data_IF_783038751514
#
_entry.id   IF_783038751514
#
_cell.length_a   1.000
_cell.length_b   1.000
_cell.length_c   1.000
_cell.angle_alpha   90.00
_cell.angle_beta   90.00
_cell.angle_gamma   90.00
#
_symmetry.space_group_name_H-M   'P 1'
#
loop_
_entity.id
_entity.type
_entity.pdbx_description
1 polymer ?
#
# COMPACT_ATOMS: atom_id res chain seq x y z
N UNK A 1 4.46 47.10 38.04
CA UNK A 1 5.42 48.35 37.47
C UNK A 1 5.50 47.32 35.57
N UNK A 2 4.93 48.41 35.02
CA UNK A 2 5.28 48.26 33.38
C UNK A 2 5.61 47.25 32.40
N UNK A 3 4.07 46.44 32.03
CA UNK A 3 4.12 47.31 30.30
C UNK A 3 4.94 46.41 29.66
N UNK A 4 4.81 45.87 28.44
CA UNK A 4 3.93 45.45 27.20
C UNK A 4 4.56 45.46 26.21
N UNK A 5 4.18 45.10 24.89
CA UNK A 5 3.87 45.17 23.85
C UNK A 5 3.95 44.32 22.73
N UNK A 6 2.84 43.88 22.15
CA UNK A 6 2.42 43.21 21.15
C UNK A 6 3.01 43.51 19.97
N UNK A 7 3.01 42.61 19.00
CA UNK A 7 3.39 42.88 17.71
C UNK A 7 2.85 41.81 17.00
N UNK A 8 1.73 42.39 16.12
CA UNK A 8 1.12 41.45 14.50
C UNK A 8 1.79 41.44 13.42
N UNK A 9 2.16 41.00 13.07
CA UNK A 9 2.05 40.93 11.21
C UNK A 9 2.20 39.82 10.75
N UNK A 10 1.23 39.53 9.77
CA UNK A 10 0.27 40.01 8.92
C UNK A 10 1.73 39.93 7.38
N UNK A 11 1.10 38.41 6.99
CA UNK A 11 1.61 38.34 5.80
C UNK A 11 0.68 37.46 4.85
N UNK A 12 -0.05 38.81 4.51
CA UNK A 12 -0.80 38.58 2.98
C UNK A 12 0.39 37.80 1.94
N UNK A 13 0.04 36.72 0.92
CA UNK A 13 0.58 36.75 -0.09
C UNK A 13 -0.14 36.53 -1.42
N UNK A 14 -0.78 37.26 -1.81
CA UNK A 14 -1.56 37.47 -3.24
C UNK A 14 -1.54 35.84 -3.54
N UNK A 15 -3.08 35.29 -4.23
CA UNK A 15 -3.26 34.24 -5.31
C UNK A 15 -3.49 35.22 -6.26
N UNK A 16 -2.64 34.64 -7.27
CA UNK A 16 -3.12 35.53 -8.76
C UNK A 16 -3.49 34.27 -9.66
N UNK A 17 -4.88 34.28 -9.45
CA UNK A 17 -5.86 33.52 -10.10
C UNK A 17 -5.61 33.90 -11.72
N UNK A 18 -5.73 33.38 -12.69
CA UNK A 18 -5.47 33.97 -14.16
C UNK A 18 -6.89 33.12 -15.09
N UNK A 19 -7.53 34.28 -15.09
CA UNK A 19 -9.17 33.87 -15.63
C UNK A 19 -8.56 33.52 -17.29
N UNK A 20 -8.86 32.39 -17.43
CA UNK A 20 -8.71 32.15 -19.27
C UNK A 20 -10.82 31.76 -19.74
N UNK A 21 -11.42 32.20 -19.97
CA UNK A 21 -12.96 32.50 -20.20
C UNK A 21 -12.08 31.87 -21.40
N UNK A 22 -13.24 30.85 -22.51
CA UNK A 22 -13.86 30.71 -23.73
C UNK A 22 -15.22 30.00 -23.58
N UNK A 23 -15.78 30.64 -24.02
CA UNK A 23 -16.97 30.07 -24.07
C UNK A 23 -17.18 29.56 -25.38
N UNK A 24 -18.19 28.47 -25.81
CA UNK A 24 -18.53 27.84 -26.65
C UNK A 24 -20.29 27.75 -26.41
N UNK A 25 -21.19 28.17 -27.16
CA UNK A 25 -22.40 27.93 -26.97
C UNK A 25 -23.25 26.76 -27.28
N UNK A 26 -24.24 26.72 -26.11
CA UNK A 26 -25.58 25.60 -26.79
C UNK A 26 -26.03 25.12 -27.76
N UNK A 27 -26.16 23.91 -27.87
CA UNK A 27 -27.33 23.51 -28.45
C UNK A 27 -28.47 22.55 -28.16
N UNK A 28 -29.45 22.57 -28.16
CA UNK A 28 -30.41 22.26 -27.35
C UNK A 28 -30.86 21.05 -28.55
N UNK A 29 -31.50 20.14 -28.36
CA UNK A 29 -33.06 19.24 -28.95
C UNK A 29 -33.18 18.22 -28.14
N UNK A 30 -34.29 18.54 -27.75
CA UNK A 30 -35.42 17.17 -26.95
C UNK A 30 -36.11 17.01 -28.32
N UNK A 31 -36.22 15.30 -27.55
CA UNK A 31 -37.13 14.35 -27.67
C UNK A 31 -37.59 13.08 -27.01
N UNK A 32 -38.49 12.88 -26.14
CA UNK A 32 -38.51 11.34 -25.95
C UNK A 32 -39.58 11.11 -26.46
N UNK A 33 -40.50 9.37 -26.18
CA UNK A 33 -39.95 8.55 -26.22
C UNK A 33 -40.28 7.72 -26.68
N UNK A 34 -39.52 6.21 -26.91
CA UNK A 34 -40.84 5.02 -27.30
C UNK A 34 -40.23 3.49 -26.69
N UNK A 35 -40.91 2.88 -25.98
CA UNK A 35 -41.75 1.70 -25.94
C UNK A 35 -42.54 0.80 -26.73
N UNK A 36 -42.68 0.00 -27.32
CA UNK A 36 -43.62 -1.28 -26.61
C UNK A 36 -43.22 -2.66 -26.45
N UNK A 37 -43.88 -2.73 -25.19
CA UNK A 37 -44.42 -4.24 -25.89
C UNK A 37 -43.84 -5.82 -25.31
N UNK A 38 -43.73 -6.32 -24.26
CA UNK A 38 -44.10 -7.62 -23.90
C UNK A 38 -45.11 -8.58 -24.82
N UNK A 39 -45.31 -9.84 -25.02
CA UNK A 39 -45.43 -10.55 -23.68
C UNK A 39 -45.19 -12.04 -24.39
N UNK A 40 -44.61 -12.97 -23.16
CA UNK A 40 -45.43 -14.12 -23.07
C UNK A 40 -44.83 -15.06 -21.92
N UNK A 41 -45.11 -15.13 -20.48
CA UNK A 41 -46.14 -15.93 -19.56
C UNK A 41 -45.65 -17.39 -20.11
N UNK A 42 -44.87 -18.31 -18.66
CA UNK A 42 -45.22 -19.46 -18.59
C UNK A 42 -45.29 -19.59 -16.74
N UNK A 43 -45.94 -20.08 -16.28
CA UNK A 43 -46.33 -20.45 -14.47
C UNK A 43 -46.83 -22.30 -14.70
N UNK A 44 -45.44 -22.69 -13.44
CA UNK A 44 -46.24 -24.21 -13.47
C UNK A 44 -45.62 -24.14 -11.45
N UNK A 45 -46.42 -24.01 -10.73
CA UNK A 45 -46.34 -24.47 -9.51
C UNK A 45 -47.29 -25.67 -9.73
N UNK A 46 -47.54 -26.36 -8.41
CA UNK A 46 -46.84 -27.34 -7.86
C UNK A 46 -47.22 -28.48 -7.45
N UNK A 47 -46.46 -29.91 -7.30
CA UNK A 47 -46.85 -31.25 -7.43
C UNK A 47 -47.06 -31.49 -6.18
N UNK A 48 -47.74 -31.49 -5.02
CA UNK A 48 -47.30 -32.33 -3.88
C UNK A 48 -47.62 -34.00 -3.50
N UNK A 49 -47.09 -34.79 -2.52
CA UNK A 49 -47.45 -35.95 -1.32
C UNK A 49 -46.84 -36.68 -1.78
N UNK A 50 -46.59 -37.86 -0.68
CA UNK A 50 -46.09 -37.74 0.31
C UNK A 50 -44.71 -38.70 0.72
N UNK A 51 -44.65 -38.88 2.83
CA UNK A 51 -44.10 -39.65 2.73
C UNK A 51 -43.07 -39.65 4.35
N UNK A 52 -43.22 -39.55 5.50
CA UNK A 52 -42.22 -40.43 7.00
C UNK A 52 -41.05 -39.59 7.35
N UNK A 53 -41.29 -38.53 8.14
CA UNK A 53 -40.76 -38.28 9.34
C UNK A 53 -39.83 -40.04 10.08
N UNK A 54 -39.25 -40.00 10.48
CA UNK A 54 -38.89 -40.11 12.16
C UNK A 54 -38.24 -39.20 12.61
N UNK A 55 -38.67 -38.83 13.40
CA UNK A 55 -38.51 -37.77 14.58
C UNK A 55 -37.39 -38.35 15.44
N UNK A 56 -36.30 -37.51 15.20
CA UNK A 56 -35.03 -37.90 16.35
C UNK A 56 -35.27 -36.28 17.30
N UNK A 57 -35.47 -36.73 18.20
CA UNK A 57 -35.89 -35.35 19.31
C UNK A 57 -33.65 -35.55 20.09
N UNK A 58 -33.30 -34.45 19.40
CA UNK A 58 -31.50 -34.28 20.10
C UNK A 58 -30.86 -32.93 19.13
N UNK A 59 -30.86 -32.40 19.99
CA UNK A 59 -30.32 -30.72 19.34
C UNK A 59 -28.62 -30.74 19.49
N UNK A 60 -28.22 -31.32 18.21
CA UNK A 60 -27.21 -31.51 17.88
C UNK A 60 -27.07 -29.83 17.48
N UNK A 61 -26.61 -28.86 17.87
CA UNK A 61 -26.00 -27.93 17.45
C UNK A 61 -25.28 -28.12 16.32
N UNK A 62 -25.57 -27.57 15.06
CA UNK A 62 -25.02 -27.79 13.55
C UNK A 62 -23.81 -26.59 13.38
N UNK A 63 -22.21 -27.16 13.81
CA UNK A 63 -21.16 -26.84 13.40
C UNK A 63 -20.64 -26.42 11.95
N UNK A 64 -21.51 -26.44 11.12
CA UNK A 64 -21.85 -25.41 10.01
C UNK A 64 -21.81 -24.06 10.06
N UNK A 65 -22.52 -23.47 11.50
CA UNK A 65 -22.97 -22.20 11.82
C UNK A 65 -21.71 -21.51 11.89
N UNK A 66 -20.30 -21.62 12.68
CA UNK A 66 -19.28 -21.09 12.93
C UNK A 66 -18.55 -20.98 11.77
N UNK A 67 -18.50 -21.24 10.48
CA UNK A 67 -17.85 -20.96 9.19
C UNK A 67 -18.77 -21.06 8.07
N UNK A 68 -19.78 -20.87 8.50
CA UNK A 68 -20.65 -20.52 7.11
C UNK A 68 -20.45 -18.96 6.35
N UNK A 69 -20.14 -18.72 5.09
CA UNK A 69 -19.95 -17.13 5.08
C UNK A 69 -21.08 -16.25 5.56
N UNK A 70 -20.86 -15.99 6.33
CA UNK A 70 -21.88 -14.88 6.89
C UNK A 70 -22.13 -13.82 5.73
N UNK A 71 -22.75 -14.22 4.88
CA UNK A 71 -23.75 -13.04 4.32
C UNK A 71 -24.06 -11.71 4.48
N UNK A 72 -24.04 -12.22 6.06
CA UNK A 72 -25.07 -10.82 6.69
C UNK A 72 -24.02 -10.37 7.42
N UNK A 73 -22.90 -10.60 7.61
CA UNK A 73 -21.61 -10.11 8.28
C UNK A 73 -21.17 -8.76 7.22
N UNK A 74 -21.37 -7.81 7.94
CA UNK A 74 -20.96 -6.13 7.08
C UNK A 74 -20.12 -6.55 5.94
N UNK A 75 -19.97 -7.20 5.21
CA UNK A 75 -19.27 -6.53 4.07
C UNK A 75 -18.88 -5.68 4.32
N UNK A 76 -17.59 -5.12 4.25
CA UNK A 76 -17.21 -3.82 4.10
C UNK A 76 -18.14 -3.31 3.32
N UNK A 77 -19.30 -2.44 3.46
CA UNK A 77 -19.84 -1.82 2.51
C UNK A 77 -19.57 -0.77 1.73
N UNK A 78 -20.28 -0.78 0.30
CA UNK A 78 -19.29 -0.02 -0.77
C UNK A 78 -18.97 1.37 -0.15
N UNK A 79 -19.39 1.54 1.21
CA UNK A 79 -19.42 2.81 2.29
C UNK A 79 -17.93 2.27 3.24
N UNK A 80 -17.94 1.54 3.72
CA UNK A 80 -17.23 0.78 4.59
C UNK A 80 -17.38 1.80 5.94
N UNK A 81 -18.51 1.68 6.60
CA UNK A 81 -19.02 2.94 7.46
C UNK A 81 -18.08 2.26 8.72
N UNK A 82 -17.40 3.14 9.57
CA UNK A 82 -16.89 3.00 10.76
C UNK A 82 -17.95 2.36 11.74
N UNK A 83 -17.10 1.44 12.32
CA UNK A 83 -17.31 0.70 13.65
C UNK A 83 -17.73 2.17 14.48
N UNK A 84 -19.28 1.84 14.48
CA UNK A 84 -19.54 2.53 15.70
C UNK A 84 -19.28 2.41 16.90
N UNK A 85 -19.30 2.93 18.21
CA UNK A 85 -18.40 3.14 19.59
C UNK A 85 -19.16 1.28 19.83
N UNK A 86 -20.92 1.67 19.63
CA UNK A 86 -21.38 0.11 20.11
C UNK A 86 -21.21 -1.06 19.05
N UNK A 87 -21.16 -0.68 18.05
CA UNK A 87 -20.18 -2.67 17.37
C UNK A 87 -19.18 -2.74 17.73
N UNK A 88 -18.45 -1.50 17.81
CA UNK A 88 -16.82 -2.30 18.08
C UNK A 88 -16.84 -2.63 19.58
N UNK A 89 -17.72 -2.18 20.68
CA UNK A 89 -18.16 -2.93 21.80
C UNK A 89 -18.28 -4.41 21.84
N UNK A 90 -19.21 -4.10 21.18
CA UNK A 90 -20.15 -5.96 21.03
C UNK A 90 -18.61 -6.56 20.14
N UNK A 91 -18.66 -5.90 19.05
CA UNK A 91 -17.47 -7.05 18.50
C UNK A 91 -16.03 -7.42 19.39
N UNK A 92 -15.39 -6.50 20.48
CA UNK A 92 -15.02 -6.88 21.64
C UNK A 92 -15.17 -7.76 22.78
N UNK A 93 -16.76 -7.60 23.06
CA UNK A 93 -17.32 -8.61 23.51
C UNK A 93 -17.19 -9.98 23.05
N UNK A 94 -17.25 -9.98 22.06
CA UNK A 94 -17.49 -11.01 21.50
C UNK A 94 -16.17 -11.99 21.53
N UNK A 95 -15.21 -11.38 20.80
CA UNK A 95 -13.76 -11.74 20.94
C UNK A 95 -13.16 -12.52 21.92
N UNK A 96 -14.07 -11.59 23.38
CA UNK A 96 -13.34 -11.91 24.47
C UNK A 96 -14.17 -13.24 25.10
N UNK A 97 -15.69 -13.59 24.55
CA UNK A 97 -16.06 -14.93 24.29
C UNK A 97 -15.77 -16.17 24.31
N UNK A 98 -15.61 -15.26 22.90
CA UNK A 98 -14.70 -16.67 21.74
C UNK A 98 -13.45 -17.19 22.51
N UNK A 99 -12.46 -15.99 23.06
CA UNK A 99 -11.09 -16.32 23.75
C UNK A 99 -11.79 -17.06 24.79
N UNK A 100 -12.68 -16.94 25.67
CA UNK A 100 -13.00 -17.59 27.05
C UNK A 100 -13.64 -19.08 26.48
N UNK A 101 -13.87 -18.62 25.58
CA UNK A 101 -15.13 -20.36 25.46
C UNK A 101 -13.71 -21.47 24.95
N UNK A 102 -12.71 -21.05 24.21
CA UNK A 102 -11.41 -21.66 23.77
C UNK A 102 -10.78 -22.28 25.06
N UNK A 103 -10.84 -22.04 25.94
CA UNK A 103 -9.89 -22.30 26.99
C UNK A 103 -10.25 -22.42 28.36
N UNK A 104 -11.99 -23.00 27.68
CA UNK A 104 -12.40 -23.11 29.40
C UNK A 104 -12.12 -24.62 29.55
N UNK A 105 -12.05 -25.73 29.03
CA UNK A 105 -12.08 -27.19 29.08
C UNK A 105 -10.87 -27.91 29.44
N UNK A 106 -9.95 -27.04 28.93
CA UNK A 106 -8.66 -27.80 28.83
C UNK A 106 -7.41 -26.51 29.31
N UNK A 107 -6.76 -26.62 30.23
CA UNK A 107 -5.73 -25.42 30.54
C UNK A 107 -4.51 -25.69 29.80
N UNK A 108 -3.90 -27.09 29.76
CA UNK A 108 -2.47 -27.33 28.24
C UNK A 108 -3.05 -26.53 27.53
N UNK A 109 -4.42 -26.80 26.63
CA UNK A 109 -4.57 -26.32 25.54
C UNK A 109 -4.71 -24.46 25.75
N UNK A 110 -5.20 -24.00 26.52
CA UNK A 110 -5.31 -22.89 26.71
C UNK A 110 -3.73 -22.24 26.71
N UNK A 111 -2.97 -22.60 27.60
CA UNK A 111 -1.51 -22.39 27.59
C UNK A 111 -0.70 -22.41 26.24
N UNK A 112 -1.30 -23.46 25.82
CA UNK A 112 -0.80 -23.84 24.24
C UNK A 112 -1.27 -22.26 23.46
N UNK A 113 -2.53 -22.12 23.24
CA UNK A 113 -3.15 -21.17 22.14
C UNK A 113 -2.88 -19.87 22.40
N UNK A 114 -2.88 -19.51 24.15
CA UNK A 114 -1.78 -17.76 24.60
C UNK A 114 -0.25 -17.74 23.92
N UNK A 115 0.30 -19.06 24.41
CA UNK A 115 1.53 -19.06 23.93
C UNK A 115 1.35 -18.54 22.13
N UNK A 116 1.08 -19.45 21.31
CA UNK A 116 1.02 -18.79 20.29
C UNK A 116 0.64 -17.91 19.74
N UNK A 117 -0.75 -17.14 20.36
CA UNK A 117 -1.10 -15.99 20.36
C UNK A 117 0.02 -14.96 20.58
N UNK A 118 0.57 -15.34 21.60
CA UNK A 118 1.85 -14.25 22.31
C UNK A 118 2.94 -14.01 20.75
N UNK A 119 3.24 -15.29 20.27
CA UNK A 119 4.51 -15.08 19.38
C UNK A 119 3.94 -14.32 18.07
N UNK A 120 2.63 -14.56 17.54
CA UNK A 120 1.85 -14.14 16.23
C UNK A 120 1.68 -12.59 16.94
N UNK A 121 1.32 -11.74 17.93
CA UNK A 121 1.26 -10.65 18.63
C UNK A 121 2.64 -10.30 18.17
N UNK A 122 3.60 -10.96 18.63
CA UNK A 122 4.96 -10.36 18.66
C UNK A 122 5.57 -10.23 16.88
N UNK A 123 4.86 -11.51 16.41
CA UNK A 123 5.70 -11.56 15.07
C UNK A 123 4.87 -10.26 13.94
N UNK A 124 3.60 -10.00 14.15
CA UNK A 124 2.79 -9.04 13.66
C UNK A 124 3.66 -7.30 14.00
N UNK A 125 4.05 -7.21 15.25
CA UNK A 125 4.93 -5.98 15.59
C UNK A 125 6.24 -6.17 14.99
N UNK A 126 6.71 -6.83 15.06
CA UNK A 126 8.11 -6.64 13.83
C UNK A 126 7.49 -6.71 12.21
N UNK A 127 6.86 -7.13 11.84
CA UNK A 127 6.35 -7.42 10.96
C UNK A 127 5.99 -5.66 10.40
N UNK A 128 5.01 -5.32 11.21
CA UNK A 128 4.99 -3.51 11.06
C UNK A 128 6.04 -2.59 11.37
N UNK A 129 6.78 -2.92 12.02
CA UNK A 129 8.01 -2.37 12.11
C UNK A 129 9.11 -2.31 10.71
N UNK A 130 8.95 -3.44 10.69
CA UNK A 130 9.61 -3.70 8.96
C UNK A 130 9.03 -3.21 7.95
N UNK A 131 7.76 -2.79 7.58
CA UNK A 131 6.76 -2.45 6.83
C UNK A 131 7.45 -0.65 7.19
N UNK A 132 7.14 -0.34 7.81
CA UNK A 132 7.76 0.88 8.07
C UNK A 132 8.92 1.72 8.11
N UNK A 133 9.97 0.50 8.53
CA UNK A 133 11.62 0.94 8.00
C UNK A 133 11.81 0.80 6.51
N UNK A 134 11.00 -0.40 6.05
CA UNK A 134 11.23 -0.43 4.27
C UNK A 134 10.59 1.06 3.89
N UNK A 135 9.63 1.31 4.02
CA UNK A 135 8.74 2.90 3.76
C UNK A 135 9.66 4.25 3.92
N UNK A 136 10.24 3.96 4.86
CA UNK A 136 11.41 5.23 5.05
C UNK A 136 12.75 4.99 4.49
N UNK A 137 13.40 3.65 4.27
CA UNK A 137 14.20 3.39 2.64
C UNK A 137 13.40 3.79 1.58
N UNK A 138 12.61 3.49 1.07
CA UNK A 138 12.30 3.59 -0.34
C UNK A 138 12.11 5.32 -0.62
N UNK A 139 11.63 6.11 0.67
CA UNK A 139 11.20 7.72 0.13
C UNK A 139 12.55 8.11 0.22
N UNK A 140 13.86 7.80 1.42
CA UNK A 140 14.75 8.46 1.07
C UNK A 140 16.10 7.99 0.15
N UNK A 141 15.44 6.59 -0.24
CA UNK A 141 16.07 6.33 -1.78
C UNK A 141 15.65 7.11 -2.99
N UNK A 142 14.34 7.43 -2.61
CA UNK A 142 13.54 8.31 -3.95
C UNK A 142 14.37 9.73 -3.80
N UNK A 143 14.83 10.47 -2.38
CA UNK A 143 14.93 11.76 -2.36
C UNK A 143 16.53 11.47 -2.64
N UNK A 144 17.23 10.69 -2.58
CA UNK A 144 18.38 10.58 -3.34
C UNK A 144 18.99 10.80 -4.45
N UNK A 145 17.60 9.52 -5.50
CA UNK A 145 17.28 9.50 -6.72
C UNK A 145 17.31 11.00 -7.42
N UNK A 146 16.15 11.91 -7.03
CA UNK A 146 15.72 13.16 -7.03
C UNK A 146 17.11 14.01 -7.02
N UNK A 147 18.13 13.78 -6.06
CA UNK A 147 19.08 14.87 -5.88
C UNK A 147 20.59 14.52 -6.95
N UNK A 148 20.39 13.42 -6.83
CA UNK A 148 21.25 12.64 -8.47
C UNK A 148 20.78 13.46 -9.62
N UNK A 149 19.38 13.08 -10.06
CA UNK A 149 19.35 13.74 -11.25
C UNK A 149 19.25 15.40 -11.44
N UNK A 150 19.15 15.89 -10.34
CA UNK A 150 19.53 17.17 -10.16
C UNK A 150 20.70 17.50 -10.11
N UNK A 151 21.85 16.93 -9.87
CA UNK A 151 23.41 16.88 -9.85
C UNK A 151 23.67 16.65 -11.01
N UNK A 152 23.17 16.13 -11.84
CA UNK A 152 23.89 15.76 -13.12
C UNK A 152 23.09 17.20 -14.43
N UNK A 153 22.13 17.14 -13.67
CA UNK A 153 21.76 18.87 -14.72
C UNK A 153 23.31 19.75 -14.43
N UNK A 154 23.17 20.32 -12.43
CA UNK A 154 23.93 21.30 -12.05
C UNK A 154 25.29 20.89 -12.84
N UNK A 155 26.16 19.58 -13.28
CA UNK A 155 26.90 19.03 -13.55
C UNK A 155 27.31 19.12 -14.92
N UNK A 156 26.48 19.18 -15.88
CA UNK A 156 26.73 19.51 -17.69
C UNK A 156 26.04 21.25 -17.43
N UNK A 157 25.54 21.82 -16.43
CA UNK A 157 25.72 23.58 -16.78
C UNK A 157 27.13 23.78 -16.35
N UNK A 158 27.38 23.37 -14.97
CA UNK A 158 28.99 24.12 -14.62
C UNK A 158 29.49 23.52 -16.03
N UNK A 159 29.92 22.30 -16.63
CA UNK A 159 30.45 21.81 -17.33
C UNK A 159 30.65 22.95 -18.79
N UNK A 160 29.27 23.44 -19.03
CA UNK A 160 29.27 24.40 -20.13
C UNK A 160 29.55 25.31 -19.65
N UNK A 161 29.40 26.30 -18.67
CA UNK A 161 29.55 27.62 -17.63
C UNK A 161 31.55 27.70 -18.24
N UNK A 162 32.07 26.61 -17.27
CA UNK A 162 33.35 26.83 -17.01
C UNK A 162 33.99 26.40 -18.48
N UNK A 163 33.47 26.09 -19.63
CA UNK A 163 34.33 25.89 -21.17
C UNK A 163 34.12 27.27 -21.44
N UNK A 164 32.74 28.13 -21.20
CA UNK A 164 32.33 29.05 -21.92
C UNK A 164 33.22 30.31 -21.18
N UNK A 165 33.39 30.37 -19.93
CA UNK A 165 34.69 31.23 -19.46
C UNK A 165 36.27 30.95 -19.80
N UNK A 166 36.62 29.61 -19.81
CA UNK A 166 37.91 29.30 -20.78
C UNK A 166 37.96 29.41 -21.80
N UNK A 167 36.93 29.63 -22.76
CA UNK A 167 36.89 30.44 -24.20
C UNK A 167 37.35 31.74 -23.97
N UNK A 168 36.30 32.47 -22.85
CA UNK A 168 36.59 33.88 -22.95
C UNK A 168 37.87 34.07 -22.40
N UNK A 169 38.54 33.55 -21.41
CA UNK A 169 39.67 33.63 -20.87
C UNK A 169 41.10 33.44 -21.61
N UNK A 170 40.84 32.30 -22.62
CA UNK A 170 41.68 32.15 -24.20
C UNK A 170 41.46 33.33 -25.60
N UNK A 171 40.29 33.92 -25.49
CA UNK A 171 40.02 34.53 -26.20
C UNK A 171 40.51 35.74 -25.62
N UNK A 172 40.75 36.59 -24.21
CA UNK A 172 41.07 37.94 -24.28
C UNK A 172 42.52 37.38 -23.70
N UNK A 173 43.30 36.50 -23.85
CA UNK A 173 44.70 36.23 -23.52
C UNK A 173 45.50 36.41 -25.12
N UNK A 174 44.51 35.49 -25.91
CA UNK A 174 44.89 35.50 -27.76
C UNK A 174 44.96 36.45 -28.54
N UNK A 175 44.42 36.54 -28.66
CA UNK A 175 43.25 37.99 -29.47
C UNK A 175 43.43 39.23 -28.73
N UNK A 176 43.83 39.43 -28.00
CA UNK A 176 44.90 40.93 -27.54
C UNK A 176 44.73 40.72 -26.08
N UNK A 177 45.84 40.98 -25.38
CA UNK A 177 46.05 41.65 -24.01
C UNK A 177 45.44 42.63 -23.59
N UNK A 178 44.23 42.61 -23.16
CA UNK A 178 43.65 44.37 -22.95
C UNK A 178 43.52 45.00 -24.71
N UNK A 179 44.05 44.99 -25.19
CA UNK A 179 44.24 46.31 -26.47
C UNK A 179 43.11 46.13 -27.60
N UNK A 180 42.63 44.39 -27.81
CA UNK A 180 41.70 44.77 -29.32
C UNK A 180 40.38 45.30 -29.09
N UNK A 181 39.58 44.88 -28.04
CA UNK A 181 38.77 45.20 -27.81
C UNK A 181 39.08 47.13 -27.32
N UNK A 182 40.00 47.60 -27.00
CA UNK A 182 39.90 48.84 -26.92
C UNK A 182 40.55 49.82 -28.12
N UNK A 183 41.40 48.64 -28.81
CA UNK A 183 41.56 49.44 -31.00
C UNK A 183 40.30 48.84 -31.40
N UNK A 184 39.38 48.12 -31.30
CA UNK A 184 38.27 48.29 -31.90
C UNK A 184 37.30 49.62 -31.30
N UNK A 185 37.25 49.80 -30.13
CA UNK A 185 36.92 50.61 -29.72
C UNK A 185 37.19 52.21 -30.35
N UNK A 186 38.62 52.39 -30.37
CA UNK A 186 39.45 53.48 -30.56
C UNK A 186 39.32 53.44 -32.06
N UNK A 187 39.50 52.41 -33.55
CA UNK A 187 39.24 52.50 -34.44
C UNK A 187 37.32 52.73 -34.88
N UNK A 188 36.42 52.40 -33.97
CA UNK A 188 34.87 52.81 -33.79
C UNK A 188 35.07 54.45 -34.02
N UNK A 189 35.91 54.92 -33.06
CA UNK A 189 35.71 56.14 -32.65
C UNK A 189 36.29 56.83 -33.26
N UNK A 190 37.26 56.55 -34.51
CA UNK A 190 37.75 57.47 -35.26
C UNK A 190 37.40 56.88 -36.49
N UNK A 191 36.95 56.46 -36.72
CA UNK A 191 35.75 55.57 -38.19
C UNK A 191 34.81 56.55 -37.62
N UNK A 192 34.44 58.13 -38.51
CA UNK A 192 33.31 58.75 -38.09
C UNK A 192 32.30 57.93 -39.18
N UNK A 193 31.63 57.03 -38.88
CA UNK A 193 30.41 56.46 -39.75
C UNK A 193 29.54 55.63 -39.55
N UNK A 194 28.26 56.28 -38.99
CA UNK A 194 27.03 55.95 -39.26
C UNK A 194 26.49 54.02 -38.88
N UNK A 195 27.38 53.60 -38.09
CA UNK A 195 26.89 52.12 -36.98
C UNK A 195 27.41 52.30 -35.79
N UNK A 196 27.98 53.31 -35.60
CA UNK A 196 28.92 53.34 -34.12
C UNK A 196 27.63 52.85 -32.52
N UNK A 197 26.23 53.28 -33.42
CA UNK A 197 25.24 52.87 -31.72
C UNK A 197 25.06 51.42 -31.87
N UNK A 198 25.07 50.33 -32.34
CA UNK A 198 25.05 49.00 -32.24
C UNK A 198 26.57 48.47 -31.24
N UNK A 199 27.39 49.19 -31.54
CA UNK A 199 28.90 48.34 -30.76
C UNK A 199 29.43 48.67 -29.46
N UNK A 200 28.63 49.52 -29.63
CA UNK A 200 28.52 50.22 -27.41
C UNK A 200 27.28 49.38 -27.17
N UNK A 201 26.40 49.35 -27.47
CA UNK A 201 24.91 47.65 -26.95
C UNK A 201 25.53 46.59 -27.35
N UNK A 202 26.25 46.38 -27.92
CA UNK A 202 26.87 44.79 -28.24
C UNK A 202 28.35 44.76 -27.25
N UNK A 203 29.26 45.95 -27.11
CA UNK A 203 29.94 45.77 -25.72
C UNK A 203 29.70 45.43 -24.17
N UNK A 204 28.33 46.03 -23.93
CA UNK A 204 27.94 46.28 -22.93
C UNK A 204 26.69 44.93 -22.98
N UNK A 205 26.58 44.19 -23.54
CA UNK A 205 25.35 43.04 -23.92
C UNK A 205 26.93 42.08 -23.20
N UNK A 206 27.88 42.33 -24.18
CA UNK A 206 29.02 41.03 -24.00
C UNK A 206 29.67 41.39 -21.79
N UNK A 207 29.19 42.15 -21.90
CA UNK A 207 29.84 42.27 -20.76
C UNK A 207 28.81 41.78 -19.63
N UNK A 208 27.40 42.06 -20.08
CA UNK A 208 26.41 41.45 -19.36
C UNK A 208 26.50 40.33 -19.22
N UNK A 209 26.38 39.28 -20.07
CA UNK A 209 26.30 38.40 -20.51
C UNK A 209 27.51 37.86 -19.77
N UNK A 210 29.13 38.23 -19.48
CA UNK A 210 29.88 37.28 -18.70
C UNK A 210 29.80 37.71 -17.62
N UNK A 211 29.08 38.19 -16.94
CA UNK A 211 28.89 38.89 -15.81
C UNK A 211 28.20 37.83 -14.97
N UNK A 212 27.16 37.65 -15.80
CA UNK A 212 26.06 36.39 -15.65
C UNK A 212 26.32 35.07 -15.92
N UNK A 213 27.57 34.46 -16.83
CA UNK A 213 28.09 33.44 -16.77
C UNK A 213 28.98 33.24 -15.29
N UNK A 214 29.48 33.99 -14.86
CA UNK A 214 30.49 34.14 -13.74
C UNK A 214 29.49 33.98 -13.18
N UNK A 215 28.35 34.69 -12.65
CA UNK A 215 27.49 34.28 -11.20
C UNK A 215 26.94 33.33 -11.20
N UNK A 216 26.38 32.45 -12.54
CA UNK A 216 25.77 31.04 -12.96
C UNK A 216 26.46 30.59 -12.54
N UNK A 217 28.23 30.20 -12.61
CA UNK A 217 28.98 29.13 -12.16
C UNK A 217 29.34 29.20 -10.75
N UNK A 218 29.41 30.32 -10.41
CA UNK A 218 29.61 30.42 -8.34
C UNK A 218 27.63 29.81 -8.09
N UNK A 219 26.89 30.69 -8.25
CA UNK A 219 25.18 29.95 -7.60
C UNK A 219 25.81 28.51 -8.39
N UNK A 220 25.83 27.91 -9.48
CA UNK A 220 25.63 26.45 -9.18
C UNK A 220 26.47 25.65 -8.66
N UNK A 221 27.91 25.92 -8.76
CA UNK A 221 28.78 25.67 -7.73
C UNK A 221 28.07 24.90 -6.25
N UNK A 222 27.32 26.40 -5.99
CA UNK A 222 26.80 26.39 -4.51
C UNK A 222 26.04 25.29 -4.28
N UNK A 223 25.04 25.07 -5.68
CA UNK A 223 23.47 24.75 -5.29
C UNK A 223 24.07 22.84 -5.54
N UNK A 224 25.29 22.95 -6.76
CA UNK A 224 25.95 21.37 -6.60
C UNK A 224 26.23 20.75 -5.61
N UNK A 225 27.07 21.68 -4.69
CA UNK A 225 27.44 21.23 -2.99
C UNK A 225 26.20 21.13 -2.36
N UNK A 226 25.20 21.95 -1.95
CA UNK A 226 24.17 21.90 -1.24
C UNK A 226 23.52 20.45 -1.81
N UNK A 227 22.97 20.24 -2.86
CA UNK A 227 22.25 18.97 -3.61
C UNK A 227 23.00 17.78 -3.05
N UNK A 228 24.88 17.83 -3.34
CA UNK A 228 25.83 16.79 -2.99
C UNK A 228 25.43 16.87 -0.86
N UNK A 229 25.44 17.27 -0.49
CA UNK A 229 24.75 16.98 0.85
C UNK A 229 23.68 16.34 1.55
N UNK A 230 22.42 16.86 0.42
CA UNK A 230 20.91 16.28 0.79
C UNK A 230 21.25 15.19 -0.12
N UNK A 231 21.69 14.59 -1.25
CA UNK A 231 22.22 13.49 -1.18
C UNK A 231 22.80 12.61 -0.52
N UNK A 232 23.83 12.60 0.31
CA UNK A 232 24.68 11.97 1.14
C UNK A 232 23.86 11.63 2.28
N UNK A 233 22.93 12.76 2.77
CA UNK A 233 22.04 12.65 4.06
C UNK A 233 20.86 11.79 3.54
N UNK A 234 20.71 11.85 2.37
CA UNK A 234 19.29 10.96 1.77
C UNK A 234 19.52 9.43 2.14
N UNK A 235 21.06 9.00 1.13
CA UNK A 235 21.68 7.79 1.58
C UNK A 235 22.05 7.20 2.32
N UNK A 236 22.71 7.97 3.75
CA UNK A 236 22.59 7.66 5.35
C UNK A 236 21.49 7.28 5.67
N UNK A 237 20.37 8.41 5.97
CA UNK A 237 19.18 7.57 6.09
C UNK A 237 18.60 6.30 4.89
N UNK A 238 18.45 6.20 4.11
CA UNK A 238 18.27 5.02 3.32
C UNK A 238 18.54 3.80 4.17
N UNK A 239 20.63 3.73 4.31
CA UNK A 239 20.94 2.78 4.99
C UNK A 239 20.68 2.16 6.48
N UNK A 240 20.35 3.52 7.09
CA UNK A 240 20.00 3.37 8.15
C UNK A 240 18.81 2.89 8.28
N UNK A 241 17.72 3.30 7.77
CA UNK A 241 16.25 2.09 7.36
C UNK A 241 16.10 0.93 7.01
N UNK A 242 16.92 0.52 5.88
CA UNK A 242 17.26 -0.67 5.47
C UNK A 242 18.14 -1.75 6.69
N UNK A 243 18.30 -1.25 7.30
CA UNK A 243 19.39 -2.16 8.99
C UNK A 243 18.48 -2.31 9.87
N UNK A 244 17.30 -0.85 9.77
CA UNK A 244 16.14 -1.41 10.38
C UNK A 244 15.30 -2.52 10.27
N UNK A 245 15.07 -2.31 8.73
CA UNK A 245 13.97 -3.16 8.47
C UNK A 245 14.69 -4.88 8.34
N UNK A 246 15.82 -5.01 8.36
CA UNK A 246 16.96 -6.32 7.99
C UNK A 246 16.68 -6.67 9.26
N UNK A 247 17.15 -6.02 10.68
CA UNK A 247 16.96 -6.31 11.94
C UNK A 247 15.62 -6.70 11.99
N UNK A 248 14.49 -5.92 11.61
CA UNK A 248 13.15 -6.10 12.04
C UNK A 248 12.66 -7.95 11.61
N UNK A 249 13.04 -7.74 10.42
CA UNK A 249 13.12 -8.88 9.30
C UNK A 249 13.67 -10.22 9.99
N UNK A 250 14.50 -10.08 10.79
CA UNK A 250 15.61 -11.43 11.42
C UNK A 250 15.09 -12.01 12.46
N UNK A 251 14.82 -10.95 13.01
CA UNK A 251 13.73 -11.28 14.41
C UNK A 251 12.28 -11.60 14.15
N UNK A 252 11.90 -11.30 12.82
CA UNK A 252 10.37 -11.83 13.01
C UNK A 252 10.44 -13.42 12.83
N UNK A 253 11.37 -13.47 11.92
CA UNK A 253 12.14 -15.10 11.12
C UNK A 253 12.48 -15.80 12.42
N UNK A 254 12.85 -15.18 13.28
CA UNK A 254 13.37 -16.10 14.45
C UNK A 254 12.14 -16.40 15.94
N UNK A 255 11.03 -15.38 15.78
CA UNK A 255 10.39 -15.57 16.40
C UNK A 255 9.07 -16.50 15.49
N UNK A 256 9.23 -16.31 14.25
CA UNK A 256 8.11 -17.96 13.87
C UNK A 256 8.53 -19.28 13.94
N UNK A 257 10.24 -18.96 13.85
CA UNK A 257 10.85 -20.36 13.82
C UNK A 257 10.54 -21.03 15.62
N UNK A 258 10.41 -20.01 16.46
CA UNK A 258 10.56 -20.43 18.10
C UNK A 258 8.82 -20.90 17.86
N UNK A 259 8.02 -20.38 17.14
CA UNK A 259 6.27 -20.82 17.17
C UNK A 259 6.13 -21.99 16.57
N UNK A 260 6.87 -22.39 15.35
CA UNK A 260 6.68 -23.32 14.79
C UNK A 260 7.41 -24.60 15.56
N UNK A 261 8.27 -24.66 16.27
CA UNK A 261 8.67 -25.34 17.44
C UNK A 261 8.15 -25.99 18.59
N UNK A 262 7.51 -24.87 19.16
CA UNK A 262 6.89 -24.65 20.13
C UNK A 262 5.04 -25.26 19.66
N UNK A 263 5.03 -25.20 18.33
CA UNK A 263 3.33 -25.86 17.85
C UNK A 263 4.04 -27.55 17.27
N UNK A 264 4.81 -27.68 17.06
CA UNK A 264 5.22 -29.28 16.94
C UNK A 264 5.20 -29.94 18.12
N UNK A 265 5.81 -29.52 19.02
CA UNK A 265 5.81 -30.00 20.54
C UNK A 265 4.00 -29.39 21.00
N UNK A 266 3.72 -28.93 20.91
CA UNK A 266 2.74 -28.92 21.27
C UNK A 266 1.52 -29.99 20.64
N UNK A 267 1.58 -30.76 19.31
CA UNK A 267 1.04 -30.89 18.95
C UNK A 267 1.37 -32.86 19.08
N UNK A 268 2.60 -33.10 19.44
CA UNK A 268 3.29 -34.31 19.98
C UNK A 268 2.94 -34.30 21.17
N UNK A 269 2.38 -33.47 22.36
CA UNK A 269 2.12 -33.62 23.76
C UNK A 269 0.78 -33.91 24.04
N UNK A 270 0.20 -33.53 23.20
CA UNK A 270 -1.72 -33.15 23.51
C UNK A 270 -2.67 -33.53 21.92
N UNK A 271 -1.91 -34.18 21.32
CA UNK A 271 -2.69 -34.79 20.09
C UNK A 271 -3.53 -35.39 19.85
N UNK A 272 -4.08 -36.24 20.92
CA UNK A 272 -5.62 -36.05 21.57
C UNK A 272 -6.44 -35.62 21.90
N UNK A 273 -6.19 -34.44 22.77
CA UNK A 273 -6.79 -33.28 23.27
C UNK A 273 -6.96 -32.13 22.24
N UNK A 274 -5.86 -32.10 21.04
CA UNK A 274 -6.33 -30.82 20.87
C UNK A 274 -7.44 -31.63 19.52
N UNK A 275 -7.59 -33.27 19.03
CA UNK A 275 -8.89 -33.40 18.10
C UNK A 275 -10.08 -33.31 18.79
N UNK A 276 -10.23 -33.16 20.35
CA UNK A 276 -11.47 -32.96 20.89
C UNK A 276 -11.51 -31.79 20.79
N UNK A 277 -11.05 -30.99 20.86
CA UNK A 277 -10.83 -29.09 21.33
C UNK A 277 -11.72 -28.60 19.94
N UNK A 278 -11.94 -29.02 19.45
CA UNK A 278 -13.21 -28.69 18.52
C UNK A 278 -12.44 -27.83 16.96
N UNK A 279 -13.71 -27.95 15.82
CA UNK A 279 -13.10 -26.75 14.56
C UNK A 279 -12.19 -25.64 14.92
N UNK A 280 -12.94 -24.97 15.49
CA UNK A 280 -12.15 -23.21 15.84
C UNK A 280 -10.91 -23.76 16.44
N UNK A 281 -10.61 -24.43 17.78
CA UNK A 281 -9.44 -24.29 18.02
C UNK A 281 -7.89 -25.13 16.67
N UNK A 282 -8.61 -26.33 16.11
CA UNK A 282 -7.80 -26.55 15.22
C UNK A 282 -7.69 -25.62 14.07
N UNK A 283 -8.62 -25.02 13.52
CA UNK A 283 -7.90 -23.93 12.49
C UNK A 283 -6.88 -22.91 12.97
N UNK A 284 -7.37 -22.49 14.15
CA UNK A 284 -6.40 -21.62 14.88
C UNK A 284 -5.19 -21.90 15.33
N UNK A 285 -4.72 -23.47 15.25
CA UNK A 285 -3.13 -24.12 15.42
C UNK A 285 -3.01 -24.68 13.76
N UNK A 286 -3.84 -24.28 12.81
CA UNK A 286 -3.56 -24.34 11.34
C UNK A 286 -3.72 -26.25 11.34
N UNK A 287 -4.27 -26.84 12.41
CA UNK A 287 -4.83 -28.09 12.07
C UNK A 287 -6.23 -28.19 11.34
N UNK A 288 -6.02 -28.80 10.28
CA UNK A 288 -7.29 -28.94 9.58
C UNK A 288 -8.19 -30.31 10.07
N UNK A 289 -9.71 -30.04 10.41
CA UNK A 289 -10.38 -31.42 10.23
C UNK A 289 -11.02 -32.24 9.41
N UNK A 290 -11.44 -33.43 9.47
CA UNK A 290 -11.63 -34.02 8.35
C UNK A 290 -12.68 -33.31 7.37
N UNK A 291 -13.91 -32.48 7.74
CA UNK A 291 -14.68 -32.05 7.70
C UNK A 291 -14.49 -30.79 6.59
N UNK A 292 -13.86 -29.69 6.80
CA UNK A 292 -12.40 -28.95 6.65
C UNK A 292 -11.93 -29.88 5.32
N UNK A 293 -11.31 -30.95 5.80
CA UNK A 293 -10.53 -31.52 4.18
C UNK A 293 -11.49 -31.65 3.15
N UNK A 294 -12.69 -32.66 3.39
CA UNK A 294 -13.41 -32.69 2.51
C UNK A 294 -14.08 -31.59 2.14
N UNK A 295 -14.45 -30.67 2.73
CA UNK A 295 -15.34 -28.70 1.85
C UNK A 295 -13.88 -28.41 0.99
N UNK A 296 -12.40 -28.27 1.31
CA UNK A 296 -11.42 -27.81 0.78
C UNK A 296 -11.19 -28.89 -0.33
N UNK A 297 -11.59 -30.05 -0.46
CA UNK A 297 -11.29 -30.98 -1.85
C UNK A 297 -12.14 -30.88 -2.79
N UNK A 298 -13.38 -30.43 -2.52
CA UNK A 298 -14.89 -30.57 -3.10
C UNK A 298 -14.05 -29.14 -4.07
N UNK A 299 -14.12 -27.90 -2.80
CA UNK A 299 -13.24 -26.50 -3.44
C UNK A 299 -12.55 -26.50 -4.43
N UNK A 300 -11.54 -27.42 -4.32
CA UNK A 300 -10.37 -27.77 -5.08
C UNK A 300 -10.73 -27.86 -6.70
N UNK A 301 -11.24 -29.23 -6.05
CA UNK A 301 -12.11 -30.11 -7.73
C UNK A 301 -13.13 -28.72 -8.28
N UNK A 302 -14.20 -28.34 -7.67
CA UNK A 302 -14.53 -27.40 -8.55
C UNK A 302 -13.54 -25.95 -9.41
N UNK A 303 -12.78 -25.44 -8.32
CA UNK A 303 -11.97 -24.44 -8.91
C UNK A 303 -11.57 -24.57 -10.15
N UNK A 304 -11.32 -26.10 -10.56
CA UNK A 304 -10.56 -26.81 -11.50
C UNK A 304 -11.19 -27.19 -12.58
N UNK A 305 -12.50 -27.62 -12.29
CA UNK A 305 -13.61 -27.50 -13.42
C UNK A 305 -13.98 -26.18 -13.88
N UNK A 306 -14.04 -24.36 -12.92
CA UNK A 306 -13.88 -23.48 -13.66
C UNK A 306 -12.51 -23.06 -14.34
N UNK A 307 -11.96 -23.97 -14.40
CA UNK A 307 -10.43 -23.45 -15.39
C UNK A 307 -9.24 -22.82 -14.16
N UNK A 308 -9.79 -22.55 -13.19
CA UNK A 308 -8.89 -22.25 -12.17
C UNK A 308 -8.05 -23.51 -11.57
N UNK A 309 -6.71 -23.70 -12.10
CA UNK A 309 -5.78 -24.63 -11.15
C UNK A 309 -5.16 -23.75 -9.94
N UNK A 310 -5.41 -24.30 -9.31
CA UNK A 310 -4.76 -24.40 -7.75
C UNK A 310 -3.89 -24.19 -7.53
N UNK A 311 -3.46 -25.04 -8.46
CA UNK A 311 -1.48 -25.94 -7.97
C UNK A 311 -0.88 -24.93 -8.73
N UNK A 312 -1.07 -24.19 -9.85
CA UNK A 312 -0.45 -23.24 -10.36
C UNK A 312 -0.26 -21.39 -9.42
N UNK A 313 -1.05 -21.71 -7.79
CA UNK A 313 -0.68 -20.88 -6.46
C UNK A 313 0.06 -21.89 -5.67
N UNK A 314 0.87 -22.96 -5.72
CA UNK A 314 1.56 -23.16 -5.06
C UNK A 314 3.18 -23.27 -5.11
N UNK A 315 3.67 -23.20 -3.44
CA UNK A 315 4.91 -22.57 -3.25
C UNK A 315 5.36 -21.41 -3.48
N UNK A 316 4.47 -20.25 -2.90
CA UNK A 316 4.21 -19.30 -3.31
C UNK A 316 5.56 -18.63 -3.86
N UNK A 317 5.31 -18.77 -5.56
CA UNK A 317 5.81 -18.51 -6.14
C UNK A 317 5.34 -17.24 -6.90
N UNK A 318 5.90 -16.22 -7.27
CA UNK A 318 5.02 -14.81 -7.66
C UNK A 318 5.18 -15.13 -9.16
N UNK A 319 3.90 -14.32 -9.69
CA UNK A 319 3.32 -14.71 -11.22
C UNK A 319 4.16 -13.67 -12.43
N UNK A 320 5.20 -13.24 -11.38
CA UNK A 320 6.31 -11.31 -11.98
C UNK A 320 7.19 -11.44 -11.52
N UNK A 321 8.64 -11.01 -12.25
CA UNK A 321 9.56 -10.41 -11.37
C UNK A 321 9.36 -9.09 -11.47
N UNK A 322 8.45 -7.92 -11.48
CA UNK A 322 8.10 -7.24 -11.74
C UNK A 322 7.89 -6.53 -10.39
N UNK A 323 9.40 -6.27 -9.82
CA UNK A 323 9.20 -5.44 -8.49
C UNK A 323 9.69 -3.67 -8.43
N UNK A 324 9.28 -3.28 -9.88
CA UNK A 324 9.89 -1.71 -10.08
C UNK A 324 9.28 -1.42 -9.34
N UNK A 325 10.11 0.38 -8.99
CA UNK A 325 9.72 1.51 -7.93
C UNK A 325 8.30 2.19 -8.81
N UNK A 326 6.90 2.55 -8.83
CA UNK A 326 6.04 2.92 -9.22
C UNK A 326 5.29 4.20 -8.45
N UNK A 327 5.44 5.32 -8.70
CA UNK A 327 4.12 6.01 -7.97
C UNK A 327 3.17 4.97 -7.29
N UNK A 328 2.54 5.82 -6.37
CA UNK A 328 1.45 5.48 -5.39
C UNK A 328 0.42 5.39 -6.18
N UNK A 329 -0.13 4.01 -6.44
CA UNK A 329 -1.88 4.18 -7.82
C UNK A 329 -1.10 3.74 -8.75
N UNK A 330 0.22 3.89 -9.31
CA UNK A 330 0.47 3.65 -10.88
C UNK A 330 1.48 2.71 -11.34
N UNK A 331 0.74 1.21 -10.65
CA UNK A 331 1.55 0.27 -10.88
C UNK A 331 0.97 -0.39 -12.35
N UNK A 332 1.69 -0.47 -13.49
CA UNK A 332 1.31 -1.26 -14.12
C UNK A 332 0.64 -2.86 -14.13
N UNK A 333 0.19 -3.69 -14.62
CA UNK A 333 -0.41 -4.77 -14.80
C UNK A 333 0.67 -5.86 -14.73
N UNK A 334 1.42 -5.70 -15.65
CA UNK A 334 2.49 -6.06 -15.85
C UNK A 334 3.67 -6.79 -13.86
N UNK A 335 3.33 -5.81 -13.53
CA UNK A 335 3.51 -5.63 -11.64
C UNK A 335 2.51 -5.82 -10.88
N UNK A 336 1.48 -6.50 -10.92
CA UNK A 336 0.41 -7.16 -10.71
C UNK A 336 0.12 -8.66 -10.92
N UNK A 337 -0.25 -9.33 -9.82
CA UNK A 337 -0.12 -10.88 -9.67
C UNK A 337 -1.83 -10.73 -9.37
N UNK A 338 -2.95 -12.08 -9.80
CA UNK A 338 -4.02 -12.71 -9.74
C UNK A 338 -4.20 -12.71 -8.14
N UNK A 339 -4.98 -12.92 -7.78
CA UNK A 339 -5.58 -13.37 -5.99
C UNK A 339 -6.34 -14.53 -5.95
N UNK A 340 -6.16 -15.73 -5.72
CA UNK A 340 -7.02 -16.82 -5.61
C UNK A 340 -8.01 -16.45 -4.56
N UNK A 341 -9.32 -16.69 -5.30
CA UNK A 341 -10.65 -16.01 -4.44
C UNK A 341 -10.64 -14.97 -4.85
N UNK A 342 -10.53 -14.05 -5.22
CA UNK A 342 -10.07 -12.61 -5.83
C UNK A 342 -10.80 -12.47 -7.31
N UNK A 343 -11.11 -12.30 -8.10
CA UNK A 343 -11.50 -12.22 -9.15
C UNK A 343 -11.62 -10.93 -9.90
N UNK A 344 -10.28 -10.39 -10.89
CA UNK A 344 -10.56 -8.76 -10.82
C UNK A 344 -9.32 -8.14 -9.84
N UNK A 345 -9.22 -8.65 -8.60
CA UNK A 345 -8.05 -8.06 -7.44
C UNK A 345 -7.02 -9.08 -7.78
N UNK A 346 -5.88 -7.89 -7.70
CA UNK A 346 -4.42 -7.73 -7.90
C UNK A 346 -3.57 -7.25 -7.02
N UNK A 347 -2.71 -7.89 -6.54
CA UNK A 347 -1.61 -7.05 -6.17
C UNK A 347 0.08 -7.22 -6.39
N UNK A 348 1.16 -6.58 -5.99
CA UNK A 348 2.70 -6.92 -6.06
C UNK A 348 3.15 -8.59 -6.36
N UNK A 349 4.06 -8.53 -7.04
CA UNK A 349 3.98 -9.87 -7.13
C UNK A 349 4.31 -10.74 -5.84
N UNK A 350 5.25 -10.14 -4.68
CA UNK A 350 5.25 -10.96 -3.65
C UNK A 350 4.42 -11.42 -2.59
N UNK A 351 3.39 -9.78 -2.36
CA UNK A 351 2.73 -9.86 -1.36
C UNK A 351 0.84 -10.56 -2.47
N UNK A 352 0.91 -10.67 -3.47
CA UNK A 352 0.04 -12.02 -4.61
C UNK A 352 0.24 -13.34 -3.91
N UNK A 353 1.63 -14.06 -3.85
CA UNK A 353 2.28 -15.06 -3.74
C UNK A 353 1.94 -15.32 -1.81
N UNK A 354 2.57 -14.43 -1.28
CA UNK A 354 2.45 -14.56 -0.10
C UNK A 354 0.54 -14.67 0.38
N UNK A 355 -0.04 -14.19 -0.15
CA UNK A 355 -1.79 -13.97 0.48
C UNK A 355 -1.88 -15.09 -0.42
N UNK A 356 -1.58 -15.87 -1.66
CA UNK A 356 -1.94 -17.08 -2.32
C UNK A 356 -1.98 -17.82 -1.42
N UNK A 357 -0.52 -17.75 -1.13
CA UNK A 357 -0.28 -19.22 0.16
C UNK A 357 -1.01 -19.24 1.36
N UNK A 358 -1.54 -18.39 1.91
CA UNK A 358 -2.09 -17.78 3.16
C UNK A 358 -3.93 -18.01 3.00
N UNK A 359 -4.20 -18.03 1.92
CA UNK A 359 -5.62 -18.27 1.27
C UNK A 359 -5.49 -20.03 1.05
N UNK A 360 -4.58 -20.59 0.49
CA UNK A 360 -4.82 -21.78 0.70
C UNK A 360 -4.45 -22.57 2.12
N UNK A 361 -4.25 -21.50 2.93
CA UNK A 361 -3.89 -22.52 4.32
C UNK A 361 -4.78 -22.19 4.94
N UNK A 362 -5.55 -21.26 4.53
CA UNK A 362 -7.50 -21.12 5.12
C UNK A 362 -8.37 -22.14 5.02
N UNK A 363 -7.94 -22.48 3.50
CA UNK A 363 -8.52 -23.70 2.68
C UNK A 363 -8.69 -24.99 3.45
N UNK A 364 -7.53 -24.73 3.38
CA UNK A 364 -6.76 -26.60 4.31
C UNK A 364 -7.45 -26.29 5.35
N UNK A 365 -7.45 -25.12 6.31
CA UNK A 365 -7.75 -25.06 7.89
C UNK A 365 -8.94 -25.19 8.06
N UNK A 366 -10.13 -24.73 7.21
CA UNK A 366 -11.44 -23.65 7.30
C UNK A 366 -12.48 -24.74 6.27
N UNK A 367 -11.79 -25.03 5.11
CA UNK A 367 -12.96 -25.37 4.05
C UNK A 367 -12.89 -24.30 3.17
N UNK A 368 -12.98 -23.12 3.11
CA UNK A 368 -12.99 -21.77 2.76
C UNK A 368 -12.18 -21.15 1.96
N UNK A 369 -11.95 -20.20 1.06
CA UNK A 369 -11.24 -19.14 0.49
C UNK A 369 -11.11 -17.69 1.40
N UNK A 370 -10.08 -17.17 1.65
CA UNK A 370 -10.24 -15.59 2.09
C UNK A 370 -10.81 -15.01 1.00
N UNK A 371 -12.26 -14.31 1.11
CA UNK A 371 -12.60 -13.35 1.02
C UNK A 371 -11.85 -12.49 0.63
N UNK A 372 -12.06 -11.49 -0.41
CA UNK A 372 -11.25 -10.25 -0.99
C UNK A 372 -12.28 -8.98 -0.94
N UNK A 373 -12.71 -7.65 -0.31
CA UNK A 373 -13.13 -6.60 -0.83
C UNK A 373 -12.34 -5.40 -1.73
N UNK A 374 -11.14 -5.43 -1.43
CA UNK A 374 -10.34 -4.49 -1.99
C UNK A 374 -8.88 -5.08 -2.30
N UNK A 375 -7.90 -4.73 -2.67
CA UNK A 375 -6.44 -4.83 -2.87
C UNK A 375 -5.81 -3.95 -4.06
N UNK A 376 -5.43 -4.15 -4.80
CA UNK A 376 -4.67 -2.74 -5.81
C UNK A 376 -5.61 -1.98 -6.02
N UNK A 377 -5.39 -0.28 -5.60
CA UNK A 377 -5.87 0.65 -5.56
C UNK A 377 -5.69 1.48 -6.68
N UNK A 378 -5.37 1.81 -8.01
CA UNK A 378 -5.16 2.80 -8.73
C UNK A 378 -5.24 4.17 -7.89
N UNK A 379 -4.60 5.15 -8.48
CA UNK A 379 -4.46 6.79 -8.35
C UNK A 379 -5.91 7.29 -8.77
N UNK A 380 -6.57 6.67 -9.79
CA UNK A 380 -7.85 7.09 -10.16
C UNK A 380 -8.93 6.98 -8.96
N UNK A 381 -8.86 5.66 -9.06
CA UNK A 381 -9.47 5.05 -8.21
C UNK A 381 -9.76 5.73 -6.70
N UNK A 382 -8.31 5.41 -6.14
CA UNK A 382 -8.13 6.42 -4.81
C UNK A 382 -8.82 7.72 -5.06
N UNK A 383 -8.67 8.77 -6.09
CA UNK A 383 -9.49 10.12 -5.90
C UNK A 383 -10.72 10.15 -5.15
N UNK A 384 -11.54 8.60 -6.55
CA UNK A 384 -12.68 8.69 -6.28
C UNK A 384 -13.54 8.41 -5.01
N UNK A 385 -13.04 7.28 -4.48
CA UNK A 385 -12.57 6.94 -2.91
C UNK A 385 -12.85 7.53 -1.92
N UNK A 386 -11.71 8.68 -2.02
CA UNK A 386 -11.14 9.98 -1.28
C UNK A 386 -12.67 10.79 -1.20
N UNK A 387 -13.21 11.16 -2.27
CA UNK A 387 -14.16 12.04 -2.51
C UNK A 387 -15.40 11.69 -1.90
N UNK A 388 -15.31 9.87 -2.44
CA UNK A 388 -16.70 9.65 -1.35
C UNK A 388 -16.78 8.93 0.01
N UNK A 389 -15.61 8.60 0.47
CA UNK A 389 -15.17 8.40 1.98
C UNK A 389 -14.52 9.35 3.03
N UNK A 390 -14.58 10.69 2.39
CA UNK A 390 -13.62 11.54 3.13
C UNK A 390 -12.60 11.55 4.20
N UNK A 391 -12.56 11.59 5.32
CA UNK A 391 -11.55 11.56 6.32
C UNK A 391 -11.00 9.54 6.64
N UNK A 392 -11.87 8.78 6.09
CA UNK A 392 -11.75 7.36 5.78
C UNK A 392 -10.73 6.70 4.86
N UNK A 393 -10.58 7.31 3.88
CA UNK A 393 -9.66 7.33 2.53
C UNK A 393 -8.27 7.95 2.88
N UNK A 394 -7.35 7.41 2.36
CA UNK A 394 -6.09 7.80 2.56
C UNK A 394 -6.18 9.22 1.25
N UNK A 395 -5.17 10.21 1.61
CA UNK A 395 -4.96 10.66 0.31
C UNK A 395 -4.90 10.30 -0.89
N UNK A 396 -5.30 10.29 -1.90
CA UNK A 396 -4.43 9.92 -3.38
C UNK A 396 -3.35 10.24 -3.63
N UNK A 397 -2.11 8.74 -3.49
CA UNK A 397 -1.12 8.55 -3.59
C UNK A 397 -0.67 8.25 -2.13
N UNK A 398 -1.09 8.43 -1.26
CA UNK A 398 -0.51 8.01 0.52
C UNK A 398 -1.60 6.41 0.93
N UNK A 399 -2.21 5.61 0.13
CA UNK A 399 -2.76 4.31 0.05
C UNK A 399 -1.65 3.41 -0.31
N UNK A 400 -1.90 2.56 0.99
CA UNK A 400 -0.80 0.89 0.98
C UNK A 400 -1.41 0.29 -0.02
N UNK A 401 -2.90 0.44 -0.38
CA UNK A 401 -3.45 -0.10 -1.52
C UNK A 401 -2.94 0.08 -3.07
N UNK A 402 -2.83 1.52 -2.94
CA UNK A 402 -1.77 2.15 -4.23
C UNK A 402 -0.59 1.53 -4.56
N UNK A 403 0.06 1.23 -3.11
CA UNK A 403 1.23 0.12 -3.25
C UNK A 403 1.65 -1.01 -3.51
N UNK A 404 -0.17 -1.51 -3.54
CA UNK A 404 -0.30 -3.00 -4.08
C UNK A 404 0.13 -3.84 -2.84
N UNK A 405 0.24 -3.29 -1.76
CA UNK A 405 0.79 -4.16 -0.44
C UNK A 405 -0.41 -4.41 0.66
N UNK A 406 -1.36 -3.79 0.28
CA UNK A 406 -2.25 -3.78 1.02
C UNK A 406 -4.13 -5.01 0.98
N UNK A 407 -4.87 -5.40 1.56
CA UNK A 407 -5.84 -6.24 1.72
C UNK A 407 -6.93 -5.63 2.23
N UNK A 408 -8.53 -5.41 1.74
CA UNK A 408 -9.46 -5.27 2.82
C UNK A 408 -10.24 -6.49 2.98
N UNK A 409 -10.65 -7.22 3.94
CA UNK A 409 -11.04 -9.13 3.43
C UNK A 409 -12.79 -8.78 4.11
N UNK A 410 -13.23 -10.03 3.61
CA UNK A 410 -14.24 -10.01 4.14
C UNK A 410 -14.75 -11.47 4.81
N UNK A 411 -15.95 -12.42 5.00
CA UNK A 411 -16.46 -13.46 5.46
C UNK A 411 -15.88 -13.35 6.44
N UNK A 412 -15.92 -12.59 7.22
CA UNK A 412 -15.97 -12.61 8.59
C UNK A 412 -15.08 -11.90 9.49
N UNK A 413 -13.47 -11.66 8.63
CA UNK A 413 -12.28 -11.12 8.46
C UNK A 413 -12.71 -9.80 9.25
N UNK A 414 -13.55 -9.18 8.86
CA UNK A 414 -13.93 -7.90 8.74
C UNK A 414 -14.54 -7.77 10.09
N UNK A 415 -14.86 -8.69 10.97
CA UNK A 415 -15.20 -8.33 12.46
C UNK A 415 -14.43 -8.81 13.47
N UNK A 416 -14.05 -8.48 14.74
CA UNK A 416 -12.74 -8.71 15.46
C UNK A 416 -13.80 -9.89 16.45
N UNK A 417 -14.75 -10.05 16.47
CA UNK A 417 -15.56 -11.13 17.17
C UNK A 417 -15.34 -12.77 16.45
N UNK A 418 -14.47 -12.75 15.41
CA UNK A 418 -15.00 -13.39 14.12
C UNK A 418 -13.66 -14.93 14.12
N UNK A 419 -14.01 -15.72 14.37
CA UNK A 419 -13.64 -17.41 14.23
C UNK A 419 -11.99 -16.90 13.17
N UNK A 420 -12.61 -16.31 12.04
CA UNK A 420 -11.98 -15.96 10.65
C UNK A 420 -10.82 -14.76 10.83
N UNK A 421 -11.04 -13.35 11.93
CA UNK A 421 -10.29 -12.72 12.03
C UNK A 421 -9.70 -13.03 13.00
N UNK A 422 -9.87 -14.08 14.32
CA UNK A 422 -9.06 -14.81 14.45
C UNK A 422 -7.80 -15.60 14.38
N UNK A 423 -8.00 -16.96 13.27
CA UNK A 423 -7.26 -17.12 12.38
C UNK A 423 -6.23 -16.25 11.82
N UNK A 424 -6.52 -14.94 11.38
CA UNK A 424 -5.75 -13.89 10.55
C UNK A 424 -4.62 -13.65 11.75
N UNK A 425 -4.85 -13.33 12.57
CA UNK A 425 -4.38 -12.32 14.23
C UNK A 425 -3.21 -13.77 14.04
N UNK A 426 -3.62 -14.84 14.00
CA UNK A 426 -3.06 -16.30 14.56
C UNK A 426 -1.57 -16.37 13.14
N UNK A 427 -2.44 -16.77 11.98
CA UNK A 427 -1.73 -17.29 11.30
C UNK A 427 -1.12 -15.98 9.76
N UNK A 428 -1.53 -15.11 9.88
CA UNK A 428 -0.91 -14.20 8.51
C UNK A 428 0.51 -13.75 8.86
N UNK A 429 0.87 -13.20 9.76
CA UNK A 429 2.24 -13.01 9.81
C UNK A 429 3.05 -14.00 9.54
N UNK A 430 2.56 -15.18 9.35
CA UNK A 430 3.60 -16.69 8.94
C UNK A 430 3.84 -16.47 7.46
N UNK A 431 2.69 -15.74 6.64
CA UNK A 431 2.96 -15.46 5.74
C UNK A 431 3.26 -13.55 5.33
N UNK A 432 4.07 -13.05 6.34
CA UNK A 432 4.80 -11.89 5.69
C UNK A 432 3.61 -10.79 5.85
N UNK A 433 2.07 -11.11 6.29
CA UNK A 433 0.47 -10.51 6.39
C UNK A 433 1.34 -9.58 7.90
N UNK A 434 -0.01 -8.71 8.14
CA UNK A 434 0.37 -8.36 9.46
C UNK A 434 -1.18 -7.06 9.77
N UNK A 435 -1.62 -7.16 10.85
CA UNK A 435 -2.76 -6.27 11.01
C UNK A 435 -1.93 -5.27 11.46
N UNK A 436 -2.36 -3.98 10.82
CA UNK A 436 -1.77 -2.54 11.47
C UNK A 436 -1.89 -2.10 13.01
N UNK A 437 -1.33 -1.42 13.66
CA UNK A 437 -1.33 -1.64 14.88
C UNK A 437 -2.41 -0.35 15.25
N UNK A 438 -2.62 0.50 14.28
CA UNK A 438 -3.49 1.46 14.19
C UNK A 438 -5.12 0.95 13.43
N UNK A 439 -5.21 0.12 13.08
CA UNK A 439 -6.08 -0.72 12.59
C UNK A 439 -6.90 -1.82 13.43
N UNK A 440 -5.92 -2.02 14.64
CA UNK A 440 -6.39 -2.85 15.51
C UNK A 440 -7.77 -2.47 16.41
N UNK A 441 -8.72 -3.22 17.58
CA UNK A 441 -10.08 -2.39 17.85
C UNK A 441 -9.78 -1.72 18.80
N UNK A 442 -8.18 -1.23 19.34
CA UNK A 442 -7.89 0.00 20.48
C UNK A 442 -6.94 1.12 19.43
N UNK A 443 -7.22 0.78 18.28
CA UNK A 443 -6.33 1.40 17.20
C UNK A 443 -7.07 2.95 17.30
N UNK A 444 -6.06 4.04 16.61
CA UNK A 444 -6.88 5.25 16.14
C UNK A 444 -8.20 5.04 15.14
N UNK A 445 -8.29 3.97 14.27
CA UNK A 445 -8.97 3.93 12.97
C UNK A 445 -9.28 2.18 13.27
N UNK A 446 -10.31 1.59 14.03
CA UNK A 446 -10.40 -0.11 13.68
C UNK A 446 -11.18 -0.27 12.58
N UNK A 447 -10.06 -1.20 12.15
CA UNK A 447 -10.47 -1.51 10.33
C UNK A 447 -9.81 -3.05 10.74
N UNK A 448 -10.74 -3.83 11.36
CA UNK A 448 -10.65 -5.38 11.11
C UNK A 448 -10.39 -6.12 9.76
N UNK A 449 -10.67 -5.63 8.65
CA UNK A 449 -10.65 -6.32 7.25
C UNK A 449 -9.63 -5.77 6.94
N UNK A 450 -8.28 -4.72 7.63
CA UNK A 450 -7.52 -3.93 6.94
C UNK A 450 -6.00 -4.76 6.99
N UNK A 451 -5.30 -5.25 5.97
CA UNK A 451 -4.34 -6.36 6.32
C UNK A 451 -3.08 -5.69 5.72
N UNK A 452 -1.76 -5.52 5.62
CA UNK A 452 -0.51 -4.95 5.21
C UNK A 452 0.51 -6.17 5.21
N UNK A 453 1.05 -6.01 4.17
CA UNK A 453 2.35 -7.08 3.51
C UNK A 453 4.07 -6.52 3.74
N UNK A 454 4.21 -6.87 4.64
CA UNK A 454 5.63 -6.80 5.24
C UNK A 454 6.92 -7.31 4.37
N UNK A 455 6.46 -9.03 4.11
CA UNK A 455 7.00 -10.28 3.61
C UNK A 455 8.62 -11.12 4.50
#
# INVERSE_FOLDING_TARGET
MRSGIRRRGGATSAAIALCLATGLAASSASAEPVDPTTPVTETVGPTTAPTTEPTDDGTAADPSTAWSVDESSPVGDANDTPLSSGDLEDQIAEADRLTADLVKDNKDIAAAVKSLKSYSTKANRLLQKKAKARDEYTAAKSEADTAQRELDKYRNRLAKGRKDLRSWAFDTYTQAGGYSDTMTMIGTLTDGSKTSGDSAGDLSYLTDERIRTVDLVREDTVTKASLTKKKDKALKKAASAKRRADRAKERADAVLKERKSELESLRRKHAEELKEAGPIVNALISQPDDRAQGASDRLTSALKELGQDVSQFEGSKPCSTNMGTYPNGQIPPSGLCPLLGGPGESLRPDAAAAFNAMSKAYQRDTGHLLCITDSYRSYAEQVVTKQQRGGWAATPGRSNHGLGKALDLCGGVNSFGHPAHAWMQQNAPLYGWFHPSWAAAGGSLPEPWHWEYAG
#
